data_IF_582696667052
#
_entry.id   IF_582696667052
#
_cell.length_a   1.000
_cell.length_b   1.000
_cell.length_c   1.000
_cell.angle_alpha   90.00
_cell.angle_beta   90.00
_cell.angle_gamma   90.00
#
_symmetry.space_group_name_H-M   'P 1'
#
loop_
_entity.id
_entity.type
_entity.pdbx_description
1 polymer ?
#
# COMPACT_ATOMS: atom_id res chain seq x y z
N UNK A 1 5.78 -0.97 1.55
CA UNK A 1 6.11 -0.72 -0.16
C UNK A 1 6.97 0.08 -0.59
N UNK A 2 7.89 -1.16 -1.19
CA UNK A 2 8.81 -0.08 -1.98
C UNK A 2 8.55 0.33 -3.06
N UNK A 3 8.63 1.69 -3.88
CA UNK A 3 8.53 2.30 -5.08
C UNK A 3 9.69 2.21 -6.01
N UNK A 4 9.59 1.88 -7.25
CA UNK A 4 10.50 1.82 -8.03
C UNK A 4 11.40 2.72 -8.93
N UNK A 5 12.76 2.78 -8.42
CA UNK A 5 13.44 4.14 -8.85
C UNK A 5 12.99 5.22 -10.11
N UNK A 6 12.43 4.66 -11.59
CA UNK A 6 12.07 5.33 -12.61
C UNK A 6 10.66 6.00 -12.13
N UNK A 7 10.25 5.88 -11.17
CA UNK A 7 8.86 6.60 -10.72
C UNK A 7 9.28 7.34 -9.45
N UNK A 8 10.29 7.30 -9.04
CA UNK A 8 10.49 8.41 -7.87
C UNK A 8 10.96 9.63 -8.32
N UNK A 9 11.26 9.48 -9.67
CA UNK A 9 11.66 11.10 -10.05
C UNK A 9 10.35 11.13 -10.95
N UNK A 10 9.86 10.44 -11.39
CA UNK A 10 8.15 10.95 -11.96
C UNK A 10 7.59 11.77 -11.26
N UNK A 11 7.11 11.31 -10.11
CA UNK A 11 6.35 12.02 -8.66
C UNK A 11 7.20 12.91 -8.17
N UNK A 12 8.43 12.67 -7.90
CA UNK A 12 9.51 14.03 -7.06
C UNK A 12 9.28 13.58 -5.87
N UNK A 13 9.55 12.50 -5.35
CA UNK A 13 9.45 12.19 -4.14
C UNK A 13 10.38 12.88 -3.16
N UNK A 14 10.14 13.87 -2.02
CA UNK A 14 10.73 14.42 -1.53
C UNK A 14 11.51 13.53 -0.09
N UNK A 15 11.38 12.28 0.06
CA UNK A 15 11.83 11.57 1.33
C UNK A 15 13.02 10.74 0.41
N UNK A 16 14.15 10.29 0.98
CA UNK A 16 15.11 9.89 0.73
C UNK A 16 14.94 8.14 0.56
N UNK A 17 13.66 7.95 1.63
CA UNK A 17 13.53 6.34 1.61
C UNK A 17 12.38 6.26 0.37
N UNK A 18 12.76 5.27 -0.51
CA UNK A 18 11.68 4.85 -1.33
C UNK A 18 11.01 3.56 -1.10
N UNK A 19 10.54 3.84 0.53
CA UNK A 19 9.86 2.60 1.24
C UNK A 19 8.06 3.55 2.18
N UNK A 20 7.19 2.88 1.65
CA UNK A 20 6.00 3.35 1.78
C UNK A 20 5.20 2.60 3.01
N UNK A 21 5.47 3.14 4.48
CA UNK A 21 4.11 2.17 5.33
C UNK A 21 2.99 2.01 4.81
N UNK A 22 1.94 1.48 4.65
CA UNK A 22 0.90 1.94 4.38
C UNK A 22 -0.28 0.55 5.16
N UNK A 23 -1.23 0.85 5.95
CA UNK A 23 -2.13 -0.35 5.85
C UNK A 23 -2.53 -1.35 4.76
N UNK A 24 -2.49 -2.91 4.89
CA UNK A 24 -3.14 -3.62 3.98
C UNK A 24 -4.02 -4.20 4.68
N UNK A 25 -5.21 -4.13 4.37
CA UNK A 25 -6.23 -5.81 4.66
C UNK A 25 -7.13 -5.85 3.76
N UNK A 26 -6.80 -7.03 2.79
CA UNK A 26 -7.35 -7.58 1.89
C UNK A 26 -7.30 -9.37 2.05
N UNK A 27 -8.50 -10.15 1.69
CA UNK A 27 -8.08 -11.10 1.50
C UNK A 27 -7.85 -11.87 0.14
N UNK A 28 -7.76 -10.67 -0.70
CA UNK A 28 -7.78 -11.42 -2.37
C UNK A 28 -6.27 -10.22 -2.95
N UNK A 29 -5.52 -10.65 -3.54
CA UNK A 29 -4.19 -9.87 -4.07
C UNK A 29 -4.17 -10.22 -5.12
N UNK A 30 -3.64 -8.80 -6.42
CA UNK A 30 -3.25 -9.13 -7.70
C UNK A 30 -2.59 -9.76 -8.06
N UNK A 31 -2.52 -11.28 -8.30
CA UNK A 31 -1.73 -11.99 -8.60
C UNK A 31 -0.78 -11.78 -10.45
N UNK A 32 -1.56 -11.50 -10.97
CA UNK A 32 -1.10 -11.21 -12.65
C UNK A 32 -1.71 -9.64 -12.56
N UNK A 33 -0.57 -8.38 -13.20
CA UNK A 33 -0.74 -7.61 -14.04
C UNK A 33 -1.74 -7.55 -14.76
N UNK A 34 -2.41 -6.40 -14.93
CA UNK A 34 -3.76 -6.37 -16.30
C UNK A 34 -2.70 -6.33 -17.78
N UNK A 35 -3.16 -6.44 -18.36
CA UNK A 35 -1.92 -5.87 -19.60
C UNK A 35 -2.34 -4.15 -19.64
N UNK A 36 -0.86 -3.89 -20.33
CA UNK A 36 -0.49 -2.43 -20.13
C UNK A 36 -0.49 -2.18 -19.25
N UNK A 37 -0.14 -2.37 -17.88
CA UNK A 37 0.26 -2.14 -16.85
C UNK A 37 1.49 -1.54 -16.29
N UNK A 38 2.28 -1.34 -15.38
CA UNK A 38 3.48 -0.94 -14.97
C UNK A 38 3.23 -1.11 -13.34
N UNK A 39 4.02 -1.66 -13.22
CA UNK A 39 4.46 -1.93 -11.41
C UNK A 39 5.27 -0.80 -11.34
N UNK A 40 4.80 -0.43 -9.83
CA UNK A 40 4.99 1.07 -9.43
C UNK A 40 6.03 0.91 -8.10
N UNK A 41 5.03 0.09 -7.24
CA UNK A 41 5.84 -0.76 -6.05
C UNK A 41 5.36 -2.28 -5.63
N UNK A 42 5.80 -2.67 -4.39
CA UNK A 42 5.47 -4.03 -3.56
C UNK A 42 6.22 -4.27 -2.88
N UNK A 43 6.10 -5.02 -2.19
CA UNK A 43 6.45 -5.72 -1.24
C UNK A 43 6.48 -7.53 -1.15
N UNK A 44 7.50 -7.93 -0.32
CA UNK A 44 7.45 -9.60 -0.65
C UNK A 44 6.03 -10.07 -0.35
N UNK A 45 5.05 -9.54 0.52
CA UNK A 45 4.05 -10.11 1.03
C UNK A 45 2.97 -9.50 -0.14
N UNK A 46 3.15 -8.59 -0.63
CA UNK A 46 1.99 -7.85 -1.63
C UNK A 46 3.02 -7.11 -2.64
N UNK A 47 3.71 -8.38 -3.59
CA UNK A 47 4.12 -8.26 -4.72
C UNK A 47 3.77 -6.80 -5.58
N UNK A 48 2.82 -7.13 -6.02
CA UNK A 48 2.07 -5.73 -7.01
C UNK A 48 0.97 -5.41 -6.17
N UNK A 49 1.29 -4.64 -5.18
CA UNK A 49 0.64 -3.63 -4.41
C UNK A 49 0.92 -2.23 -5.08
N UNK A 50 0.97 -2.15 -6.07
CA UNK A 50 0.80 -0.56 -7.12
C UNK A 50 1.51 -0.91 -8.58
N UNK A 51 0.57 -0.43 -9.26
CA UNK A 51 0.61 -0.52 -10.33
C UNK A 51 -0.03 0.96 -11.42
N UNK A 52 -0.07 1.05 -12.45
CA UNK A 52 -0.64 1.97 -13.28
C UNK A 52 -0.78 0.68 -14.57
N UNK A 53 -1.86 1.75 -14.89
CA UNK A 53 -2.38 1.62 -16.61
C UNK A 53 -2.34 2.77 -17.33
N UNK A 54 -1.54 2.43 -17.89
CA UNK A 54 -1.26 4.05 -18.93
C UNK A 54 -0.94 5.30 -18.13
N UNK A 55 -1.36 6.84 -18.13
CA UNK A 55 -0.86 7.72 -17.61
C UNK A 55 -2.30 8.24 -16.53
N UNK A 56 -3.47 7.35 -16.86
CA UNK A 56 -4.65 7.72 -16.14
C UNK A 56 -5.36 6.93 -15.39
N UNK A 57 -5.07 5.59 -14.72
CA UNK A 57 -5.05 4.42 -13.91
C UNK A 57 -4.50 4.47 -12.70
N UNK A 58 -3.81 4.58 -11.29
CA UNK A 58 -3.78 4.44 -10.79
C UNK A 58 -4.50 3.19 -9.57
N UNK A 59 -3.79 1.77 -9.19
CA UNK A 59 -4.11 1.21 -8.40
C UNK A 59 -2.95 1.27 -7.08
N UNK A 60 -3.73 0.82 -5.87
CA UNK A 60 -3.11 0.42 -5.03
C UNK A 60 -3.61 -0.71 -4.15
N UNK A 61 -3.14 -1.42 -2.97
CA UNK A 61 -3.33 -2.75 -2.29
C UNK A 61 -3.37 -1.81 -0.93
N UNK A 62 -2.47 -1.00 -0.88
CA UNK A 62 -2.54 -0.35 0.74
C UNK A 62 -3.38 0.57 0.37
N UNK A 63 -3.81 0.80 2.25
CA UNK A 63 -5.10 1.70 2.43
C UNK A 63 -4.22 3.09 2.92
N UNK A 64 -4.90 4.18 2.61
CA UNK A 64 -4.57 5.71 3.32
C UNK A 64 -5.72 6.08 3.64
N UNK A 65 -6.79 5.70 3.65
CA UNK A 65 -7.91 5.87 4.59
C UNK A 65 -8.19 5.58 5.83
N UNK A 66 -7.25 4.50 6.02
CA UNK A 66 -7.18 3.71 7.42
C UNK A 66 -6.77 4.15 8.27
N UNK A 67 -6.97 4.35 9.66
CA UNK A 67 -5.80 4.69 11.13
C UNK A 67 -5.58 3.12 11.54
N UNK A 68 -4.72 3.47 12.71
CA UNK A 68 -4.28 1.87 12.94
C UNK A 68 -5.44 1.83 14.22
N UNK A 69 -5.95 2.95 14.74
CA UNK A 69 -6.89 2.09 15.81
C UNK A 69 -7.91 1.51 15.13
N UNK A 70 -8.83 2.21 14.22
CA UNK A 70 -9.64 1.56 13.64
C UNK A 70 -9.46 0.31 12.73
N UNK A 71 -7.89 0.04 11.93
CA UNK A 71 -7.63 -0.94 11.68
C UNK A 71 -7.71 -2.33 12.87
N UNK A 72 -6.99 -2.10 14.17
CA UNK A 72 -7.18 -3.21 15.21
C UNK A 72 -8.38 -3.78 15.66
N UNK A 73 -9.45 -2.10 15.52
CA UNK A 73 -10.98 -3.10 15.59
C UNK A 73 -11.50 -3.71 14.64
N UNK A 74 -10.71 -3.34 13.33
CA UNK A 74 -11.24 -4.68 12.39
C UNK A 74 -10.60 -6.00 12.59
N UNK A 75 -9.54 -5.66 12.83
CA UNK A 75 -8.69 -7.31 13.07
C UNK A 75 -9.44 -8.06 14.20
N UNK A 76 -9.50 -7.36 15.27
CA UNK A 76 -10.39 -7.90 16.74
C UNK A 76 -11.50 -8.49 15.91
N UNK A 77 -12.37 -7.65 15.38
CA UNK A 77 -13.70 -8.16 14.49
C UNK A 77 -13.54 -9.47 13.79
N UNK A 78 -12.52 -9.60 13.09
CA UNK A 78 -12.58 -10.79 12.27
C UNK A 78 -11.36 -11.89 12.76
N UNK A 79 -10.58 -11.71 14.02
CA UNK A 79 -10.00 -12.63 14.50
C UNK A 79 -9.58 -14.28 14.20
N UNK A 80 -11.64 -14.66 14.55
CA UNK A 80 -11.72 -15.72 13.69
C UNK A 80 -11.52 -16.47 12.67
N UNK A 81 -11.48 -15.52 11.19
CA UNK A 81 -11.51 -15.76 10.25
C UNK A 81 -10.19 -15.66 9.90
N UNK A 82 -9.19 -14.63 10.26
CA UNK A 82 -7.70 -14.40 10.11
C UNK A 82 -7.16 -15.23 10.27
N UNK A 83 -7.53 -15.92 12.07
CA UNK A 83 -6.62 -16.61 12.48
C UNK A 83 -5.41 -16.14 13.54
N UNK A 84 -5.32 -16.92 14.37
CA UNK A 84 -4.51 -16.44 15.72
C UNK A 84 -3.15 -15.71 15.26
N UNK A 85 -2.06 -16.97 14.56
CA UNK A 85 -0.87 -16.32 14.21
C UNK A 85 -1.09 -15.32 13.75
N UNK A 86 -1.53 -15.10 12.24
CA UNK A 86 -1.94 -13.99 11.32
C UNK A 86 -2.85 -12.81 11.98
N UNK A 87 -3.44 -12.50 13.01
CA UNK A 87 -3.86 -12.03 13.62
C UNK A 87 -2.78 -11.01 14.88
N UNK A 88 -2.37 -12.11 15.60
CA UNK A 88 -0.71 -11.33 16.41
C UNK A 88 0.22 -10.44 15.28
N UNK A 89 0.34 -10.93 14.71
CA UNK A 89 1.29 -10.26 13.55
C UNK A 89 0.69 -9.43 12.74
N UNK A 90 -0.37 -9.42 12.57
CA UNK A 90 -0.95 -7.93 11.95
C UNK A 90 -0.83 -7.10 13.04
N UNK A 91 -1.63 -7.03 14.34
CA UNK A 91 -1.46 -6.32 15.22
C UNK A 91 -0.04 -5.64 15.75
N UNK A 92 0.97 -6.74 15.57
CA UNK A 92 2.45 -6.38 15.96
C UNK A 92 2.39 -5.18 14.84
N UNK A 93 2.67 -5.44 13.95
CA UNK A 93 2.58 -4.35 12.50
C UNK A 93 2.37 -3.35 13.07
N UNK A 94 1.16 -3.03 13.54
CA UNK A 94 -0.29 -1.80 14.19
C UNK A 94 0.98 -0.58 14.49
N UNK A 95 2.25 -1.28 15.26
CA UNK A 95 2.92 -0.69 16.07
C UNK A 95 3.64 0.35 15.24
N UNK A 96 4.09 0.23 14.03
CA UNK A 96 4.67 1.15 13.01
C UNK A 96 3.98 2.17 13.06
N UNK A 97 4.69 3.45 12.48
CA UNK A 97 4.26 4.27 12.01
C UNK A 97 4.00 4.41 10.58
N UNK A 98 3.17 4.89 10.03
CA UNK A 98 1.67 4.92 8.57
C UNK A 98 2.56 5.77 8.43
N UNK A 99 2.57 6.25 6.77
CA UNK A 99 2.94 7.17 5.78
C UNK A 99 1.76 7.97 4.82
N UNK A 100 0.62 7.81 5.53
CA UNK A 100 -0.40 8.30 4.48
C UNK A 100 -0.43 9.40 3.88
N UNK A 101 0.15 10.49 5.13
CA UNK A 101 -0.22 11.72 4.61
C UNK A 101 1.28 11.87 3.27
N UNK A 102 2.24 11.36 3.22
CA UNK A 102 3.23 11.55 2.26
C UNK A 102 2.96 11.00 0.97
N UNK A 103 2.22 9.76 1.06
CA UNK A 103 1.48 8.64 0.14
C UNK A 103 0.33 10.04 -0.69
N UNK A 104 -0.59 10.61 -0.06
CA UNK A 104 -1.51 11.34 -0.24
C UNK A 104 -0.55 12.31 -1.42
N UNK A 105 0.23 12.55 -1.00
CA UNK A 105 1.32 13.93 -2.00
C UNK A 105 1.62 12.94 -3.53
N UNK A 106 1.85 11.81 -3.54
CA UNK A 106 2.20 10.73 -4.68
C UNK A 106 0.90 10.66 -5.36
N UNK A 107 -0.51 10.77 -5.08
CA UNK A 107 -1.87 10.79 -5.45
C UNK A 107 -1.82 12.29 -5.92
N UNK A 108 -1.79 12.98 -5.17
CA UNK A 108 -2.24 14.52 -5.98
C UNK A 108 -1.17 14.78 -7.10
N UNK A 109 -0.31 14.63 -6.90
CA UNK A 109 0.69 14.52 -8.18
C UNK A 109 0.43 14.06 -9.67
N UNK A 110 -0.30 12.42 -9.16
CA UNK A 110 -1.30 11.93 -9.99
C UNK A 110 -1.94 12.39 -11.13
N UNK A 111 -3.17 13.14 -10.18
CA UNK A 111 -3.75 13.81 -10.49
C UNK A 111 -3.73 15.22 -11.49
N UNK A 112 -2.87 15.45 -10.86
CA UNK A 112 -2.60 17.10 -11.64
C UNK A 112 -1.58 16.92 -12.84
N UNK A 113 -1.23 15.44 -13.15
CA UNK A 113 -0.26 14.96 -14.43
C UNK A 113 -1.29 14.89 -15.90
#
# INVERSE_FOLDING_TARGET
MCIRDRYKEKFKFKTDSNKYNLIFSHQDEVRKLPKDSKLIAGSKACPNGMYMIGNHIMCTQGHIELDRDFTRLIYDFRKDQIGELKYLNACKSLASSTDEHDFVRVLIKFLES
#
